data_IF_458036989801
#
_entry.id   IF_458036989801
#
_cell.length_a   1.000
_cell.length_b   1.000
_cell.length_c   1.000
_cell.angle_alpha   90.00
_cell.angle_beta   90.00
_cell.angle_gamma   90.00
#
_symmetry.space_group_name_H-M   'P 1'
#
loop_
_entity.id
_entity.type
_entity.pdbx_description
1 polymer ?
#
# COMPACT_ATOMS: atom_id res chain seq x y z
N UNK A 1 29.54 -17.47 -2.57
CA UNK A 1 29.77 -16.35 -2.71
C UNK A 1 29.49 -15.57 -3.99
N UNK A 2 28.03 -14.23 -3.19
CA UNK A 2 27.28 -13.80 -3.56
C UNK A 2 28.22 -12.85 -5.14
N UNK A 3 27.84 -13.13 -6.28
CA UNK A 3 27.98 -11.78 -7.13
C UNK A 3 26.83 -11.19 -7.91
N UNK A 4 27.26 -9.43 -6.95
CA UNK A 4 26.16 -8.84 -7.31
C UNK A 4 25.87 -8.54 -9.18
N UNK A 5 24.57 -8.49 -9.86
CA UNK A 5 24.36 -8.13 -11.02
C UNK A 5 25.20 -7.23 -11.72
N UNK A 6 26.44 -7.28 -12.40
CA UNK A 6 27.13 -5.44 -12.54
C UNK A 6 26.09 -4.59 -13.54
N UNK A 7 24.52 -5.15 -13.86
CA UNK A 7 23.59 -4.36 -14.82
C UNK A 7 22.73 -3.45 -13.54
N UNK A 8 22.87 -4.21 -12.66
CA UNK A 8 22.40 -3.00 -11.47
C UNK A 8 23.32 -2.21 -10.61
N UNK A 9 24.87 -2.27 -11.06
CA UNK A 9 25.51 -1.31 -9.80
C UNK A 9 26.85 -0.81 -10.40
N UNK A 10 26.32 -0.30 -12.25
CA UNK A 10 27.55 0.02 -13.26
C UNK A 10 28.60 0.47 -12.52
N UNK A 11 28.60 1.07 -11.28
CA UNK A 11 29.57 2.21 -11.06
C UNK A 11 30.53 1.16 -9.79
N UNK A 12 30.19 -0.01 -9.27
CA UNK A 12 30.86 -0.67 -8.30
C UNK A 12 32.70 -0.74 -9.13
N UNK A 13 33.38 -0.11 -8.52
CA UNK A 13 34.75 -0.09 -8.84
C UNK A 13 35.44 -1.56 -7.96
N UNK A 14 35.53 -3.04 -8.89
CA UNK A 14 36.02 -4.02 -8.52
C UNK A 14 36.99 -4.16 -6.85
N UNK A 15 37.55 -2.86 -7.15
CA UNK A 15 38.61 -2.85 -6.40
C UNK A 15 38.97 -1.44 -5.13
N UNK A 16 37.62 -1.40 -4.81
CA UNK A 16 36.76 -0.29 -3.47
C UNK A 16 36.31 -1.38 -2.20
N UNK A 17 37.28 -1.34 -1.76
CA UNK A 17 37.76 -2.32 -0.55
C UNK A 17 36.65 -1.64 0.68
N UNK A 18 35.57 -0.60 0.37
CA UNK A 18 34.98 -0.20 1.28
C UNK A 18 34.01 -1.16 1.67
N UNK A 19 33.71 -1.47 2.64
CA UNK A 19 32.46 -2.39 2.80
C UNK A 19 30.97 -1.39 3.11
N UNK A 20 31.14 -0.21 2.39
CA UNK A 20 29.40 0.37 2.20
C UNK A 20 29.53 0.24 0.43
N UNK A 21 28.21 -0.36 0.66
CA UNK A 21 27.58 -0.24 -0.63
C UNK A 21 26.68 0.85 -1.02
N UNK A 22 26.59 1.42 -2.16
CA UNK A 22 26.27 2.83 -2.08
C UNK A 22 25.32 1.98 -3.59
N UNK A 23 24.19 2.54 -3.57
CA UNK A 23 23.11 2.99 -4.58
C UNK A 23 23.21 3.87 -5.57
N UNK A 24 22.72 3.69 -6.40
CA UNK A 24 22.85 5.25 -7.73
C UNK A 24 22.61 6.64 -7.02
N UNK A 25 22.61 7.57 -7.36
CA UNK A 25 22.14 8.54 -6.57
C UNK A 25 21.14 9.18 -7.41
N UNK A 26 19.80 9.35 -7.59
CA UNK A 26 18.58 9.39 -8.51
C UNK A 26 18.00 10.71 -7.71
N UNK A 27 18.46 11.81 -7.47
CA UNK A 27 17.79 13.33 -7.05
C UNK A 27 16.41 13.54 -8.07
N UNK A 28 16.66 13.41 -9.37
CA UNK A 28 15.02 13.46 -9.97
C UNK A 28 14.12 12.46 -9.48
N UNK A 29 14.31 11.64 -9.05
CA UNK A 29 13.06 10.89 -8.39
C UNK A 29 12.42 11.58 -6.93
N UNK A 30 12.96 12.45 -6.15
CA UNK A 30 12.77 13.05 -5.36
C UNK A 30 12.01 14.26 -5.69
N UNK A 31 10.74 14.51 -5.61
CA UNK A 31 9.48 15.75 -6.16
C UNK A 31 8.56 15.71 -5.40
N UNK A 32 8.46 17.79 -5.42
CA UNK A 32 7.12 17.94 -4.67
C UNK A 32 6.11 17.60 -4.76
N UNK A 33 5.47 16.13 -4.45
CA UNK A 33 4.08 15.54 -4.76
C UNK A 33 3.38 14.66 -3.68
N UNK A 34 2.12 14.50 -3.74
CA UNK A 34 1.99 13.79 -2.57
C UNK A 34 1.02 12.25 -3.04
N UNK A 35 0.82 11.64 -2.77
CA UNK A 35 0.24 10.42 -3.15
C UNK A 35 -1.43 10.64 -3.65
N UNK A 36 -2.06 11.49 -3.38
CA UNK A 36 -3.19 11.76 -3.99
C UNK A 36 -2.79 12.30 -5.31
N UNK A 37 -1.77 13.04 -5.73
CA UNK A 37 -1.30 13.71 -6.68
C UNK A 37 -1.07 12.51 -8.35
N UNK A 38 -0.09 11.49 -7.23
CA UNK A 38 0.68 10.64 -7.97
C UNK A 38 -0.80 9.67 -8.45
N UNK A 39 -1.74 9.35 -7.57
CA UNK A 39 -3.32 8.40 -8.28
C UNK A 39 -3.59 9.31 -9.10
N UNK A 40 -4.13 10.38 -8.94
CA UNK A 40 -4.88 11.54 -9.95
C UNK A 40 -4.19 11.43 -11.90
N UNK A 41 -3.02 11.78 -11.68
CA UNK A 41 -2.12 11.52 -13.00
C UNK A 41 -2.21 10.64 -13.71
N UNK A 42 -2.25 9.45 -12.68
CA UNK A 42 -2.34 8.20 -13.60
C UNK A 42 -3.83 7.52 -13.48
N UNK A 43 -4.92 8.52 -12.59
CA UNK A 43 -5.91 7.81 -13.16
C UNK A 43 -6.58 8.44 -14.40
N UNK A 44 -6.19 9.88 -14.75
CA UNK A 44 -6.50 11.49 -16.01
C UNK A 44 -5.85 10.28 -17.59
N UNK A 45 -4.86 9.75 -17.36
CA UNK A 45 -4.04 8.84 -18.04
C UNK A 45 -4.25 7.82 -18.23
N UNK A 46 -5.14 6.67 -17.40
CA UNK A 46 -5.74 5.47 -18.23
C UNK A 46 -7.10 5.47 -17.21
N UNK A 47 -8.17 6.22 -17.22
CA UNK A 47 -9.21 5.81 -16.99
C UNK A 47 -10.16 4.99 -17.06
N UNK A 48 -10.36 4.22 -18.42
CA UNK A 48 -10.91 3.12 -18.32
C UNK A 48 -10.41 1.81 -17.92
N UNK A 49 -9.31 2.16 -17.63
CA UNK A 49 -8.33 0.41 -17.13
C UNK A 49 -8.57 0.23 -15.59
N UNK A 50 -8.58 -0.87 -15.77
CA UNK A 50 -9.15 -2.44 -14.35
C UNK A 50 -7.83 -1.59 -13.47
N UNK A 51 -8.35 -0.83 -12.28
CA UNK A 51 -7.64 -0.43 -11.13
C UNK A 51 -7.68 -1.35 -10.38
N UNK A 52 -9.22 -2.15 -9.88
CA UNK A 52 -9.18 -3.13 -8.74
C UNK A 52 -10.17 -3.80 -9.21
N UNK A 53 -9.74 -5.55 -8.81
CA UNK A 53 -10.25 -6.60 -8.75
C UNK A 53 -10.50 -7.19 -7.72
N UNK A 54 -11.99 -7.13 -7.22
CA UNK A 54 -11.95 -8.38 -5.83
C UNK A 54 -13.82 -9.02 -6.25
N UNK A 55 -13.55 -10.40 -5.98
CA UNK A 55 -14.52 -11.57 -6.80
C UNK A 55 -15.16 -10.80 -7.56
N UNK A 56 -16.00 -10.77 -8.29
CA UNK A 56 -16.77 -10.84 -9.60
C UNK A 56 -16.28 -8.95 -9.95
N UNK A 57 -16.52 -7.99 -8.66
CA UNK A 57 -16.50 -7.04 -8.91
C UNK A 57 -15.30 -6.41 -9.72
N UNK A 58 -15.29 -5.12 -10.47
CA UNK A 58 -14.32 -4.49 -10.94
C UNK A 58 -14.61 -2.85 -11.24
N UNK A 59 -13.18 -2.39 -10.32
CA UNK A 59 -13.96 -0.73 -10.33
C UNK A 59 -12.17 -0.56 -11.92
N UNK A 60 -12.20 0.21 -12.88
CA UNK A 60 -11.84 1.45 -13.72
C UNK A 60 -10.73 2.18 -12.60
N UNK A 61 -10.03 2.73 -12.74
CA UNK A 61 -9.20 3.86 -12.49
C UNK A 61 -10.08 5.01 -12.14
N UNK A 62 -10.89 5.74 -13.30
CA UNK A 62 -11.78 6.33 -13.08
C UNK A 62 -12.99 6.37 -12.49
N UNK A 63 -13.38 4.77 -12.49
CA UNK A 63 -14.57 4.65 -11.33
C UNK A 63 -13.87 5.30 -10.19
N UNK A 64 -12.71 4.52 -9.50
CA UNK A 64 -11.92 4.64 -8.58
C UNK A 64 -11.64 6.08 -7.92
N UNK A 65 -11.27 6.63 -8.89
CA UNK A 65 -11.06 8.29 -8.61
C UNK A 65 -12.16 8.77 -7.98
N UNK A 66 -13.07 8.82 -8.79
CA UNK A 66 -14.75 9.16 -8.87
C UNK A 66 -15.67 8.85 -7.35
N UNK A 67 -15.26 7.50 -6.72
CA UNK A 67 -15.57 7.24 -5.15
C UNK A 67 -15.02 7.49 -4.42
N UNK A 68 -13.79 7.70 -4.27
CA UNK A 68 -12.93 8.73 -3.67
C UNK A 68 -12.91 9.66 -3.27
N UNK A 69 -13.75 10.50 -4.45
CA UNK A 69 -13.67 12.42 -4.48
C UNK A 69 -15.15 11.89 -3.75
N UNK A 70 -15.74 11.18 -3.86
CA UNK A 70 -16.91 11.51 -3.19
C UNK A 70 -16.87 11.85 -1.82
N UNK A 71 -16.36 10.58 -1.50
CA UNK A 71 -15.69 10.12 0.07
C UNK A 71 -14.94 11.59 0.74
N UNK A 72 -13.98 11.96 -0.02
CA UNK A 72 -13.06 12.91 0.11
C UNK A 72 -13.96 13.77 0.28
N UNK A 73 -15.10 14.46 -0.21
CA UNK A 73 -15.06 16.11 -0.68
C UNK A 73 -16.51 15.93 1.23
N UNK A 74 -16.95 14.96 1.32
CA UNK A 74 -17.63 14.95 2.94
C UNK A 74 -16.72 14.98 4.00
N UNK A 75 -15.97 14.05 3.78
CA UNK A 75 -14.67 14.41 4.64
C UNK A 75 -14.46 15.70 4.93
N UNK A 76 -13.59 16.25 3.83
CA UNK A 76 -13.82 17.97 4.02
C UNK A 76 -14.81 18.71 4.43
N UNK A 77 -16.15 18.44 3.99
CA UNK A 77 -17.12 19.13 4.21
C UNK A 77 -17.36 18.86 6.03
N UNK A 78 -17.14 17.96 6.38
CA UNK A 78 -17.34 17.95 7.98
C UNK A 78 -16.12 17.96 8.48
N UNK A 79 -14.91 18.57 8.30
CA UNK A 79 -13.75 19.55 8.91
C UNK A 79 -12.43 18.67 8.89
N UNK A 80 -12.21 17.76 7.75
CA UNK A 80 -11.09 17.27 7.74
C UNK A 80 -9.86 17.81 7.16
N UNK A 81 -8.56 18.29 7.29
CA UNK A 81 -7.90 18.94 6.38
C UNK A 81 -6.55 18.30 6.70
N UNK A 82 -5.36 18.95 5.35
CA UNK A 82 -4.10 18.15 5.37
C UNK A 82 -3.58 18.37 7.11
N UNK A 83 -2.99 17.08 6.82
CA UNK A 83 -2.01 16.97 8.05
C UNK A 83 -2.80 16.52 9.12
N UNK A 84 -3.91 16.49 9.15
CA UNK A 84 -4.73 15.64 10.16
C UNK A 84 -4.63 13.98 10.05
N UNK A 85 -4.92 13.33 11.09
CA UNK A 85 -4.73 11.96 11.12
C UNK A 85 -6.38 11.32 11.16
N UNK A 86 -6.45 10.43 10.30
CA UNK A 86 -7.98 9.53 10.48
C UNK A 86 -7.93 8.54 10.49
N UNK A 87 -8.52 7.58 11.52
CA UNK A 87 -8.64 6.33 11.83
C UNK A 87 -8.79 5.41 10.25
N UNK A 88 -8.16 4.20 9.87
CA UNK A 88 -8.89 3.74 8.75
C UNK A 88 -9.35 1.94 9.23
N UNK A 89 -10.78 1.46 8.95
CA UNK A 89 -11.05 0.18 9.94
C UNK A 89 -11.97 -0.11 8.93
N UNK A 90 -11.86 -1.16 8.08
CA UNK A 90 -12.34 -1.64 7.31
C UNK A 90 -12.23 -3.39 7.40
N UNK A 91 -12.99 -4.27 6.68
CA UNK A 91 -12.38 -5.16 6.37
C UNK A 91 -11.66 -5.16 4.72
N UNK A 92 -11.06 -6.63 4.76
CA UNK A 92 -10.64 -6.36 3.19
C UNK A 92 -11.55 -6.42 1.94
N UNK A 93 -11.41 -5.39 0.87
CA UNK A 93 -11.90 -5.44 -0.16
C UNK A 93 -11.82 -3.72 -0.82
N UNK A 94 -12.65 -3.64 -1.98
CA UNK A 94 -12.63 -2.48 -2.71
C UNK A 94 -12.79 -1.15 -2.00
N UNK A 95 -13.91 -1.27 -0.96
CA UNK A 95 -14.36 -0.03 -0.16
C UNK A 95 -13.01 0.19 0.91
N UNK A 96 -12.52 -0.54 1.25
CA UNK A 96 -10.80 -0.37 2.64
C UNK A 96 -9.94 0.74 1.33
N UNK A 97 -10.17 0.45 -0.14
CA UNK A 97 -9.36 0.56 -1.32
C UNK A 97 -9.59 2.29 -1.65
N UNK A 98 -10.79 2.63 -1.74
CA UNK A 98 -11.77 3.63 -1.90
C UNK A 98 -11.50 4.67 -0.81
N UNK A 99 -11.68 3.99 0.51
CA UNK A 99 -11.75 4.57 1.91
C UNK A 99 -10.03 5.33 2.29
N UNK A 100 -9.04 4.47 1.59
CA UNK A 100 -8.02 4.97 1.70
C UNK A 100 -7.17 6.15 0.64
N UNK A 101 -7.88 5.81 -0.43
CA UNK A 101 -7.42 6.97 -1.52
C UNK A 101 -8.15 7.76 -1.27
N UNK A 102 -9.35 8.51 -0.55
CA UNK A 102 -10.51 9.45 -0.09
C UNK A 102 -9.36 10.37 1.25
N UNK A 103 -9.00 9.26 2.29
CA UNK A 103 -8.15 10.35 3.23
C UNK A 103 -7.39 10.85 2.42
N UNK A 104 -6.35 10.21 1.57
CA UNK A 104 -5.57 10.71 0.80
C UNK A 104 -5.75 11.76 -0.09
N UNK A 105 -6.95 11.77 -0.93
CA UNK A 105 -7.17 12.87 -1.32
C UNK A 105 -7.60 14.15 -0.18
N UNK A 106 -8.04 14.52 0.77
CA UNK A 106 -8.01 15.15 1.74
C UNK A 106 -6.79 15.72 2.06
N UNK A 107 -5.83 15.49 1.97
CA UNK A 107 -4.53 15.39 2.58
C UNK A 107 -4.29 14.96 3.85
N UNK A 108 -4.98 14.52 4.50
CA UNK A 108 -4.76 14.01 5.89
C UNK A 108 -4.49 12.39 5.39
N UNK A 109 -3.87 12.52 6.73
CA UNK A 109 -3.01 10.99 7.03
C UNK A 109 -3.79 9.57 7.24
N UNK A 110 -3.75 8.66 6.90
CA UNK A 110 -4.67 7.67 7.56
C UNK A 110 -3.84 6.71 8.76
N UNK A 111 -4.30 6.56 9.58
CA UNK A 111 -4.33 5.56 10.42
C UNK A 111 -4.78 3.72 10.14
N UNK A 112 -3.96 3.08 9.31
CA UNK A 112 -4.09 1.94 9.10
C UNK A 112 -4.26 0.68 10.24
N UNK A 113 -5.53 0.42 10.46
CA UNK A 113 -6.42 -0.55 11.08
C UNK A 113 -6.57 -1.99 10.65
N UNK A 114 -5.86 -2.88 10.99
CA UNK A 114 -6.23 -4.48 10.42
C UNK A 114 -7.98 -4.89 11.26
N UNK A 115 -8.56 -5.19 10.34
CA UNK A 115 -9.82 -5.61 10.45
C UNK A 115 -10.22 -6.65 11.54
N UNK A 116 -9.15 -7.32 11.83
CA UNK A 116 -8.87 -7.84 13.49
C UNK A 116 -8.57 -7.37 14.57
N UNK A 117 -8.19 -6.20 14.68
CA UNK A 117 -7.78 -5.07 15.60
C UNK A 117 -8.64 -4.72 17.06
N UNK A 118 -8.62 -5.14 17.49
CA UNK A 118 -9.04 -5.11 19.29
C UNK A 118 -9.70 -3.62 19.13
N UNK A 119 -11.29 -3.46 19.64
CA UNK A 119 -11.55 -1.95 20.02
C UNK A 119 -10.74 -1.50 20.78
N UNK A 120 -10.87 -1.90 22.20
CA UNK A 120 -9.42 -1.30 22.74
C UNK A 120 -8.20 -0.62 22.32
N UNK A 121 -7.38 -1.42 21.81
CA UNK A 121 -5.84 -0.68 20.80
C UNK A 121 -6.73 -0.36 20.19
N UNK A 122 -8.04 -0.07 18.60
CA UNK A 122 -8.36 0.98 18.40
C UNK A 122 -8.63 1.97 18.42
N UNK A 123 -9.00 2.14 19.95
CA UNK A 123 -8.71 3.31 20.76
C UNK A 123 -8.14 4.12 20.97
N UNK A 124 -6.87 3.03 21.98
CA UNK A 124 -5.77 3.17 22.08
C UNK A 124 -4.92 4.26 20.96
N UNK A 125 -5.09 3.79 20.04
CA UNK A 125 -4.16 4.24 18.58
C UNK A 125 -4.59 5.64 18.15
N UNK A 126 -6.10 5.64 18.01
CA UNK A 126 -6.53 6.88 18.13
C UNK A 126 -6.11 8.00 18.51
N UNK A 127 -6.17 7.85 20.08
CA UNK A 127 -5.83 8.51 21.34
C UNK A 127 -4.57 9.09 21.10
N UNK A 128 -3.31 8.17 21.09
CA UNK A 128 -2.30 8.54 21.00
C UNK A 128 -1.76 8.88 19.55
N UNK A 129 -2.79 8.85 18.20
CA UNK A 129 -2.12 9.59 17.09
C UNK A 129 -2.83 10.98 17.24
N UNK A 130 -3.58 11.19 18.31
CA UNK A 130 -4.72 12.14 18.14
C UNK A 130 -5.62 12.46 16.89
N UNK A 131 -5.88 11.13 16.25
CA UNK A 131 -6.66 11.43 15.05
C UNK A 131 -7.57 11.97 15.07
N UNK A 132 -8.87 12.61 14.35
CA UNK A 132 -9.93 13.93 14.17
C UNK A 132 -11.32 12.76 14.37
N UNK A 133 -10.94 11.42 13.93
CA UNK A 133 -12.38 10.51 13.63
C UNK A 133 -11.74 9.28 12.79
N UNK A 134 -12.56 8.56 12.65
CA UNK A 134 -12.50 6.85 12.06
C UNK A 134 -13.58 6.62 10.57
N UNK A 135 -12.77 6.50 9.76
CA UNK A 135 -13.95 5.87 8.31
C UNK A 135 -13.70 4.39 8.77
N UNK A 136 -14.68 3.80 8.77
CA UNK A 136 -15.32 2.58 8.81
C UNK A 136 -15.88 2.25 8.20
N UNK A 137 -16.88 1.30 8.41
CA UNK A 137 -18.31 0.70 7.74
C UNK A 137 -19.43 0.41 8.66
N UNK A 138 -20.52 -0.15 7.97
CA UNK A 138 -21.49 -0.34 8.41
C UNK A 138 -21.67 -1.43 9.48
N UNK A 139 -21.23 -2.21 9.29
CA UNK A 139 -20.66 -3.73 9.85
C UNK A 139 -20.24 -3.44 11.09
N UNK A 140 -19.01 -2.72 10.64
CA UNK A 140 -17.75 -2.42 12.01
C UNK A 140 -18.07 -1.01 12.99
N UNK A 141 -19.32 -0.65 12.50
CA UNK A 141 -19.72 1.07 12.97
C UNK A 141 -20.33 0.71 14.79
N UNK A 142 -21.03 -0.64 14.88
CA UNK A 142 -21.57 -0.96 16.13
C UNK A 142 -20.39 -1.19 17.24
N UNK A 143 -19.56 -1.57 16.99
CA UNK A 143 -18.26 -2.02 17.65
C UNK A 143 -17.52 -0.86 17.91
N UNK A 144 -17.84 0.10 17.40
CA UNK A 144 -17.12 1.95 17.55
C UNK A 144 -17.86 2.64 18.35
N UNK A 145 -19.24 2.48 18.74
CA UNK A 145 -19.70 3.02 19.51
C UNK A 145 -19.58 4.10 20.43
N UNK A 146 -18.40 3.25 21.70
CA UNK A 146 -17.79 4.05 22.85
C UNK A 146 -16.96 4.60 22.66
N UNK A 147 -16.43 4.96 21.64
CA UNK A 147 -14.71 5.70 21.28
C UNK A 147 -15.24 6.94 21.45
N UNK A 148 -16.57 7.69 21.17
CA UNK A 148 -16.50 9.05 21.35
C UNK A 148 -15.66 10.22 20.82
N UNK A 149 -15.89 9.57 19.21
CA UNK A 149 -14.77 10.35 17.85
C UNK A 149 -15.91 9.89 16.92
N UNK A 150 -15.67 11.21 16.09
CA UNK A 150 -16.20 11.23 14.84
C UNK A 150 -16.05 10.27 13.71
N UNK A 151 -17.69 9.15 13.47
CA UNK A 151 -17.24 7.82 12.64
C UNK A 151 -17.76 8.02 11.43
N UNK A 152 -17.21 7.66 10.00
CA UNK A 152 -17.95 7.78 9.10
C UNK A 152 -18.63 5.91 8.48
N UNK A 153 -19.16 6.45 7.63
CA UNK A 153 -19.19 4.72 7.02
C UNK A 153 -18.97 5.10 5.39
N UNK A 154 -18.13 4.68 5.24
CA UNK A 154 -18.08 4.75 3.65
C UNK A 154 -18.81 4.54 2.62
N UNK A 155 -20.16 3.24 2.93
CA UNK A 155 -21.39 3.21 2.45
C UNK A 155 -22.21 4.24 1.92
N UNK A 156 -22.50 4.81 3.06
CA UNK A 156 -22.82 6.78 3.59
C UNK A 156 -22.34 7.45 2.52
N UNK A 157 -21.21 7.70 2.78
CA UNK A 157 -20.36 8.75 1.93
C UNK A 157 -20.37 8.03 0.18
N UNK A 158 -20.35 6.89 0.27
CA UNK A 158 -20.48 6.70 -1.53
C UNK A 158 -22.16 6.67 -1.97
N UNK A 159 -23.13 6.90 -0.80
CA UNK A 159 -24.40 6.96 -1.66
C UNK A 159 -24.94 8.22 -1.43
N UNK A 160 -23.69 9.06 -0.99
CA UNK A 160 -24.14 11.11 -1.28
C UNK A 160 -23.78 11.36 -2.64
N UNK A 161 -24.84 12.71 -3.12
CA UNK A 161 -24.55 13.04 -4.08
C UNK A 161 -23.47 14.46 -3.80
N UNK A 162 -22.25 13.92 -4.79
CA UNK A 162 -21.29 15.12 -4.36
C UNK A 162 -21.57 15.59 -5.90
N UNK A 163 -21.53 17.41 -5.37
CA UNK A 163 -22.11 18.49 -6.34
C UNK A 163 -20.58 18.50 -7.24
N UNK A 164 -20.55 18.88 -8.77
CA UNK A 164 -19.22 19.27 -8.95
C UNK A 164 -18.65 20.25 -8.73
N UNK A 165 -17.07 20.06 -8.75
CA UNK A 165 -15.99 20.69 -8.01
C UNK A 165 -15.98 21.05 -6.69
N UNK A 166 -16.74 19.91 -5.96
CA UNK A 166 -16.70 19.50 -4.64
C UNK A 166 -14.99 19.74 -3.91
N UNK A 167 -14.09 19.39 -4.82
CA UNK A 167 -12.68 18.65 -4.41
C UNK A 167 -11.91 20.14 -5.03
N UNK A 168 -12.73 21.17 -5.89
CA UNK A 168 -11.96 22.49 -5.83
C UNK A 168 -11.37 23.19 -4.84
N UNK A 169 -12.24 23.18 -3.25
CA UNK A 169 -12.06 23.61 -1.86
C UNK A 169 -11.49 23.10 -1.13
N UNK A 170 -10.58 21.81 -1.75
CA UNK A 170 -9.43 21.12 -1.30
C UNK A 170 -8.30 22.17 -0.47
N UNK A 171 -7.85 22.00 0.52
CA UNK A 171 -6.59 22.71 0.62
C UNK A 171 -5.56 21.56 0.37
N UNK A 172 -4.08 22.59 -0.26
CA UNK A 172 -2.96 21.60 -0.69
C UNK A 172 -2.28 20.86 0.64
N UNK A 173 -2.52 19.55 0.40
CA UNK A 173 -1.20 18.98 1.20
C UNK A 173 0.15 19.17 1.19
N UNK A 174 0.95 19.37 1.88
CA UNK A 174 2.74 19.66 1.83
C UNK A 174 3.27 18.46 1.75
N UNK A 175 4.26 18.09 1.51
CA UNK A 175 5.45 17.32 1.44
C UNK A 175 5.77 16.53 2.52
N UNK A 176 5.85 17.56 3.28
CA UNK A 176 6.52 17.41 4.77
C UNK A 176 5.33 17.03 5.81
N UNK A 177 4.04 16.89 5.22
CA UNK A 177 2.79 16.38 6.22
C UNK A 177 2.72 14.82 6.17
N UNK A 178 2.26 14.54 7.41
CA UNK A 178 2.63 12.49 7.31
C UNK A 178 1.25 12.29 6.36
N UNK A 179 1.79 11.25 5.50
CA UNK A 179 0.85 10.50 4.17
C UNK A 179 0.29 9.66 5.04
N UNK A 180 0.65 8.63 6.26
CA UNK A 180 0.34 7.43 7.05
C UNK A 180 0.92 7.41 8.34
N UNK A 181 0.07 6.56 9.65
CA UNK A 181 0.66 5.84 10.20
C UNK A 181 0.49 4.57 10.87
N UNK A 182 1.63 4.04 10.68
CA UNK A 182 1.69 2.39 10.93
C UNK A 182 2.04 2.10 12.50
N UNK A 183 1.20 1.66 13.24
CA UNK A 183 1.45 0.68 14.39
C UNK A 183 2.26 -0.05 14.66
N UNK A 184 3.68 -0.23 14.52
CA UNK A 184 4.91 -1.33 15.21
C UNK A 184 4.26 -1.96 16.81
N UNK A 185 5.28 -3.19 16.80
CA UNK A 185 5.43 -3.79 18.08
C UNK A 185 6.73 -3.43 18.53
N UNK A 186 6.48 -2.11 19.54
CA UNK A 186 7.75 -1.05 19.97
C UNK A 186 8.59 -2.54 21.35
N UNK A 187 9.74 -2.14 21.29
CA UNK A 187 10.54 -3.18 22.17
C UNK A 187 10.12 -2.91 23.66
N UNK A 188 9.09 -1.96 23.98
CA UNK A 188 9.07 -1.86 25.49
C UNK A 188 7.57 -2.62 25.51
N UNK A 189 7.21 -3.19 24.53
CA UNK A 189 5.88 -3.95 24.61
C UNK A 189 4.68 -3.21 24.26
N UNK A 190 4.44 -1.57 24.37
CA UNK A 190 3.92 -0.69 23.79
C UNK A 190 4.22 -0.59 22.67
N UNK A 191 3.08 -0.27 21.29
CA UNK A 191 2.74 -0.12 20.24
C UNK A 191 3.06 1.07 20.05
N UNK A 192 3.83 1.38 18.96
CA UNK A 192 4.66 2.62 18.41
C UNK A 192 4.33 3.01 17.24
N UNK A 193 3.58 4.26 17.08
CA UNK A 193 3.18 5.00 15.96
C UNK A 193 4.07 5.48 15.26
N UNK A 194 4.34 5.31 14.32
CA UNK A 194 5.43 5.41 12.64
C UNK A 194 4.66 6.24 11.71
N UNK A 195 4.84 7.66 11.72
CA UNK A 195 4.17 8.91 11.02
C UNK A 195 5.24 9.01 9.51
N UNK A 196 4.80 8.44 8.79
CA UNK A 196 5.59 8.96 7.32
C UNK A 196 4.66 10.12 6.37
N UNK A 197 6.06 10.61 5.79
CA UNK A 197 5.97 11.51 5.26
C UNK A 197 5.02 11.56 3.61
N UNK A 198 4.61 12.57 3.03
CA UNK A 198 4.25 12.47 1.92
C UNK A 198 5.69 12.31 0.68
N UNK A 199 6.55 13.36 1.22
CA UNK A 199 7.61 13.34 0.31
C UNK A 199 8.62 11.79 0.12
N UNK A 200 8.26 11.20 1.69
CA UNK A 200 9.43 10.37 2.09
C UNK A 200 8.74 8.97 1.27
N UNK A 201 7.14 8.37 1.19
CA UNK A 201 6.74 7.82 0.05
C UNK A 201 6.62 7.73 -1.14
N UNK A 202 6.36 8.92 -1.82
CA UNK A 202 6.14 9.09 -3.06
C UNK A 202 7.56 8.99 -3.91
N UNK A 203 8.71 9.48 -2.94
CA UNK A 203 10.43 9.28 -3.17
C UNK A 203 10.05 7.63 -3.38
N UNK A 204 9.97 6.91 -2.01
CA UNK A 204 9.96 5.63 -1.67
C UNK A 204 9.60 4.63 -3.28
N UNK A 205 8.20 5.16 -3.40
CA UNK A 205 7.56 4.83 -5.15
C UNK A 205 7.89 4.32 -6.12
N UNK A 206 8.88 5.70 -5.93
CA UNK A 206 9.33 5.95 -7.43
C UNK A 206 10.60 5.21 -7.68
N UNK A 207 11.85 5.58 -6.31
CA UNK A 207 12.98 4.67 -6.17
C UNK A 207 12.64 3.48 -6.81
N UNK A 208 11.87 2.77 -5.67
CA UNK A 208 11.28 1.28 -5.61
C UNK A 208 10.60 0.77 -6.97
N UNK A 209 10.54 1.51 -8.00
CA UNK A 209 9.22 0.96 -9.10
C UNK A 209 10.79 1.05 -10.02
N UNK A 210 11.58 1.94 -9.53
CA UNK A 210 13.13 1.66 -10.86
C UNK A 210 13.85 0.09 -10.59
N UNK A 211 13.60 -0.26 -9.64
CA UNK A 211 14.52 -1.27 -9.61
C UNK A 211 13.72 -2.76 -9.33
N UNK A 212 12.45 -2.37 -9.15
CA UNK A 212 11.31 -3.89 -9.36
C UNK A 212 10.67 -3.78 -10.78
N UNK A 213 10.14 -2.49 -11.49
CA UNK A 213 10.01 -2.65 -12.80
C UNK A 213 8.49 -3.14 -12.81
N UNK A 214 7.59 -2.71 -11.76
CA UNK A 214 6.12 -3.25 -12.29
C UNK A 214 5.51 -2.39 -13.43
N UNK A 215 4.78 -3.08 -14.22
CA UNK A 215 4.42 -2.24 -15.13
C UNK A 215 3.00 -2.06 -15.13
N UNK A 216 2.16 -0.97 -16.19
CA UNK A 216 1.36 -1.12 -16.27
C UNK A 216 0.10 -2.26 -17.02
N UNK A 217 0.60 -3.44 -17.55
CA UNK A 217 -0.17 -4.71 -17.63
C UNK A 217 -0.17 -5.74 -16.95
N UNK A 218 0.48 -5.14 -15.80
CA UNK A 218 0.86 -6.37 -14.50
C UNK A 218 0.00 -6.60 -13.90
N UNK A 219 -0.93 -7.61 -13.38
CA UNK A 219 -1.90 -8.28 -12.51
C UNK A 219 -1.07 -8.29 -11.15
N UNK A 220 -1.50 -7.23 -10.05
CA UNK A 220 -0.45 -7.71 -8.89
C UNK A 220 -1.17 -8.19 -7.85
N UNK A 221 -1.18 -9.21 -6.75
CA UNK A 221 -1.78 -9.87 -5.80
C UNK A 221 -1.72 -8.63 -4.89
N UNK A 222 -2.76 -8.11 -4.39
CA UNK A 222 -3.04 -7.61 -2.72
C UNK A 222 -3.08 -8.88 -1.77
N UNK A 223 -2.43 -8.93 -1.24
CA UNK A 223 -2.27 -9.90 0.26
C UNK A 223 -2.36 -9.51 1.39
N UNK A 224 -1.30 -8.37 1.39
CA UNK A 224 -0.75 -8.06 2.82
C UNK A 224 -2.03 -7.11 3.63
N UNK A 225 -2.11 -7.22 4.98
CA UNK A 225 -3.01 -5.91 5.62
C UNK A 225 -2.42 -4.55 5.57
N UNK A 226 -3.49 -3.74 4.96
CA UNK A 226 -3.66 -2.17 4.91
C UNK A 226 -2.53 -1.86 6.34
N UNK A 227 -2.53 -2.50 7.46
CA UNK A 227 -1.67 -1.94 8.60
C UNK A 227 -0.18 -2.50 8.71
N UNK A 228 0.44 -3.23 7.67
CA UNK A 228 1.41 -3.70 7.23
C UNK A 228 2.35 -2.89 5.91
N UNK A 229 3.45 -1.88 5.54
CA UNK A 229 3.49 -0.66 5.31
C UNK A 229 4.51 -1.63 3.85
N UNK A 230 4.39 -3.42 3.60
CA UNK A 230 5.23 -3.65 2.61
C UNK A 230 3.50 -3.52 1.81
N UNK A 231 2.39 -3.79 1.87
CA UNK A 231 0.79 -3.29 1.15
C UNK A 231 1.15 -1.97 0.17
N UNK A 232 1.85 -0.87 1.08
CA UNK A 232 2.52 0.16 -0.15
C UNK A 232 3.31 -0.54 -1.95
N UNK A 233 3.92 -1.23 -1.38
CA UNK A 233 4.38 -2.24 -2.74
C UNK A 233 3.27 -2.94 -3.39
N UNK A 234 2.23 -3.79 -2.74
CA UNK A 234 1.43 -3.77 -3.83
C UNK A 234 0.16 -2.93 -4.30
N UNK A 235 -0.37 -1.77 -3.37
CA UNK A 235 -1.35 -0.80 -3.89
C UNK A 235 -0.63 0.21 -4.26
N UNK A 236 0.32 0.76 -4.31
CA UNK A 236 0.66 2.37 -4.38
C UNK A 236 1.35 2.62 -5.84
N UNK A 237 2.53 1.17 -5.98
CA UNK A 237 3.30 0.82 -7.33
C UNK A 237 2.23 0.61 -8.03
N UNK A 238 1.17 -0.05 -8.13
CA UNK A 238 0.07 -0.23 -9.10
C UNK A 238 -0.33 0.69 -9.42
N UNK A 239 -0.68 1.67 -8.42
CA UNK A 239 -1.66 3.13 -8.66
C UNK A 239 -0.34 4.17 -9.26
N UNK A 240 0.85 3.97 -8.95
CA UNK A 240 1.82 5.00 -10.03
C UNK A 240 1.95 4.38 -11.34
N UNK A 241 1.85 3.30 -11.79
CA UNK A 241 1.81 2.73 -13.30
C UNK A 241 1.07 2.39 -13.61
N UNK A 242 -0.69 2.18 -12.93
CA UNK A 242 -1.70 2.45 -13.60
C UNK A 242 -1.85 0.08 -13.70
N UNK A 243 -1.25 -0.48 -13.00
CA UNK A 243 -1.12 -1.70 -13.04
C UNK A 243 -3.07 -2.00 -12.06
N UNK A 244 -3.15 -3.26 -12.47
CA UNK A 244 -4.43 -3.56 -11.87
C UNK A 244 -4.14 -4.58 -11.13
N UNK A 245 -4.93 -4.29 -9.72
CA UNK A 245 -5.25 -4.63 -8.51
C UNK A 245 -5.87 -6.36 -8.44
N UNK A 246 -5.01 -7.16 -8.13
CA UNK A 246 -6.18 -8.12 -7.19
C UNK A 246 -6.41 -8.58 -6.36
N UNK A 247 -7.65 -8.53 -5.28
CA UNK A 247 -7.43 -8.28 -4.18
C UNK A 247 -8.15 -9.74 -3.55
N UNK A 248 -7.09 -10.40 -3.14
CA UNK A 248 -7.36 -11.72 -2.41
C UNK A 248 -8.48 -11.39 -0.92
N UNK A 249 -9.26 -12.55 -1.34
CA UNK A 249 -10.41 -12.94 -0.54
C UNK A 249 -9.97 -13.23 1.43
N UNK A 250 -10.13 -12.40 2.35
CA UNK A 250 -9.29 -12.77 3.67
C UNK A 250 -9.05 -14.08 3.71
N UNK A 251 -9.70 -15.74 3.69
CA UNK A 251 -9.85 -16.97 3.50
C UNK A 251 -8.77 -17.19 2.39
N UNK A 252 -8.65 -16.72 1.37
CA UNK A 252 -7.36 -17.16 0.45
C UNK A 252 -6.41 -16.45 0.51
N UNK A 253 -6.58 -15.67 0.89
CA UNK A 253 -4.92 -14.94 1.52
C UNK A 253 -4.36 -15.44 2.69
N UNK A 254 -5.32 -16.54 2.92
CA UNK A 254 -4.59 -17.40 4.77
C UNK A 254 -4.82 -18.77 4.28
N UNK A 255 -4.89 -19.19 3.14
CA UNK A 255 -4.48 -20.50 2.71
C UNK A 255 -3.30 -20.69 1.70
N UNK A 256 -1.84 -20.64 2.18
CA UNK A 256 -0.87 -21.21 1.50
C UNK A 256 -1.31 -22.42 0.47
N UNK A 257 -2.06 -23.57 0.47
CA UNK A 257 -2.36 -24.56 -0.27
C UNK A 257 -3.47 -24.15 -1.43
N UNK A 258 -4.26 -23.32 -1.29
CA UNK A 258 -4.84 -23.07 -2.30
C UNK A 258 -4.56 -21.71 -3.16
N UNK A 259 -3.87 -21.06 -2.24
CA UNK A 259 -3.40 -19.80 -2.74
C UNK A 259 -2.85 -19.59 -4.14
N UNK A 260 -1.19 -20.50 -4.36
CA UNK A 260 -0.76 -20.61 -5.42
C UNK A 260 -1.47 -20.93 -6.71
N UNK A 261 -2.66 -21.79 -6.95
CA UNK A 261 -3.60 -22.35 -7.79
C UNK A 261 -4.64 -21.03 -8.32
N UNK A 262 -4.75 -20.59 -7.27
CA UNK A 262 -6.10 -19.21 -7.52
C UNK A 262 -4.83 -18.11 -8.22
N UNK A 263 -3.83 -17.76 -7.95
CA UNK A 263 -2.44 -16.83 -8.47
C UNK A 263 -2.27 -17.21 -10.17
N UNK A 264 -2.16 -18.99 -10.29
CA UNK A 264 -2.00 -19.43 -11.42
C UNK A 264 -3.17 -19.09 -12.26
N UNK A 265 -4.68 -19.47 -11.81
CA UNK A 265 -6.12 -18.93 -12.52
C UNK A 265 -6.27 -17.50 -12.82
N UNK A 266 -5.90 -16.61 -12.20
CA UNK A 266 -6.09 -15.38 -12.32
C UNK A 266 -4.84 -14.55 -13.07
N UNK A 267 -3.90 -15.46 -13.16
CA UNK A 267 -2.59 -15.27 -14.06
C UNK A 267 -1.92 -13.22 -13.29
N UNK A 268 -2.42 -14.06 -12.15
CA UNK A 268 -1.29 -12.70 -11.02
C UNK A 268 0.06 -12.78 -11.67
N UNK A 269 0.96 -11.53 -12.10
CA UNK A 269 2.25 -11.45 -12.78
C UNK A 269 3.10 -10.83 -11.71
N UNK A 270 2.51 -10.22 -10.43
CA UNK A 270 3.74 -9.81 -9.60
C UNK A 270 3.31 -10.59 -8.15
N UNK A 271 4.25 -10.87 -7.22
CA UNK A 271 3.62 -10.77 -5.84
C UNK A 271 4.80 -10.63 -5.02
N UNK A 272 4.19 -9.71 -4.13
CA UNK A 272 5.29 -9.07 -3.00
C UNK A 272 4.51 -9.89 -2.20
N UNK A 273 5.65 -10.73 -0.83
CA UNK A 273 5.11 -11.91 0.13
C UNK A 273 6.46 -11.76 0.89
N UNK A 274 5.86 -12.31 1.94
CA UNK A 274 6.79 -12.97 3.26
C UNK A 274 7.45 -14.06 2.71
N UNK A 275 8.99 -14.32 3.04
CA UNK A 275 9.38 -15.57 2.55
C UNK A 275 8.93 -16.71 3.14
N UNK A 276 7.89 -16.80 4.02
CA UNK A 276 7.93 -18.08 5.26
C UNK A 276 5.95 -18.11 4.05
N UNK A 277 5.40 -17.53 3.50
CA UNK A 277 4.31 -17.46 2.65
C UNK A 277 5.19 -18.36 1.42
N UNK A 278 5.86 -17.70 0.81
CA UNK A 278 6.12 -18.40 -0.68
C UNK A 278 6.82 -19.52 -0.32
N UNK A 279 7.20 -20.24 0.83
CA UNK A 279 7.98 -21.31 1.64
C UNK A 279 6.95 -22.22 1.16
N UNK A 280 5.71 -21.72 2.18
CA UNK A 280 4.46 -22.49 1.89
C UNK A 280 4.01 -23.46 0.48
N UNK A 281 4.49 -22.85 -0.25
CA UNK A 281 3.23 -23.04 -1.68
C UNK A 281 3.77 -24.19 -2.24
N UNK A 282 3.13 -24.99 -2.14
CA UNK A 282 3.20 -26.92 -2.89
C UNK A 282 3.42 -26.95 -4.70
N UNK A 283 3.26 -25.81 -5.18
CA UNK A 283 3.45 -25.81 -6.57
C UNK A 283 3.71 -24.07 -7.14
N UNK A 284 4.23 -24.37 -8.44
CA UNK A 284 4.93 -23.55 -8.91
C UNK A 284 3.59 -22.15 -9.43
N UNK A 285 4.25 -20.80 -9.25
CA UNK A 285 3.15 -20.02 -10.35
C UNK A 285 3.76 -19.31 -11.70
N UNK A 286 3.13 -20.04 -12.18
CA UNK A 286 4.49 -19.51 -14.10
C UNK A 286 4.14 -18.20 -14.58
N UNK A 287 2.59 -17.72 -14.26
CA UNK A 287 2.62 -16.69 -14.69
C UNK A 287 3.07 -15.45 -13.72
N UNK A 288 3.98 -15.48 -12.45
CA UNK A 288 4.43 -14.43 -11.93
C UNK A 288 5.72 -14.17 -12.95
N UNK A 289 6.14 -12.96 -13.03
CA UNK A 289 7.47 -12.59 -13.75
C UNK A 289 8.13 -11.62 -12.62
N UNK A 290 7.28 -11.27 -11.70
CA UNK A 290 8.43 -10.80 -9.92
C UNK A 290 7.69 -11.36 -9.15
N UNK A 291 8.77 -11.23 -8.01
CA UNK A 291 8.32 -11.80 -6.90
C UNK A 291 9.47 -10.95 -6.38
N UNK A 292 8.97 -10.39 -5.24
CA UNK A 292 9.66 -9.56 -4.41
C UNK A 292 9.01 -10.01 -2.42
N UNK A 293 10.25 -10.17 -1.92
CA UNK A 293 10.70 -10.95 -0.75
C UNK A 293 10.79 -9.87 0.09
N UNK A 294 9.87 -9.66 1.20
CA UNK A 294 10.68 -8.63 2.73
C UNK A 294 9.41 -9.34 3.83
N UNK A 295 10.62 -8.38 4.78
CA UNK A 295 9.95 -8.24 6.55
C UNK A 295 10.25 -9.84 6.83
N UNK A 296 11.05 -10.75 6.53
CA UNK A 296 11.83 -11.80 7.16
C UNK A 296 13.19 -11.83 6.28
N UNK A 297 13.63 -13.25 7.03
CA UNK A 297 15.01 -13.46 6.64
C UNK A 297 14.58 -14.37 5.31
N UNK A 298 15.18 -14.50 4.06
CA UNK A 298 15.06 -15.22 3.09
C UNK A 298 16.14 -16.40 2.55
N UNK A 299 15.90 -17.52 2.57
CA UNK A 299 16.41 -18.68 3.05
C UNK A 299 17.11 -18.78 1.34
N UNK A 300 18.48 -19.05 1.32
CA UNK A 300 19.43 -19.32 -0.10
C UNK A 300 18.45 -20.77 -0.67
N UNK A 301 17.85 -21.73 -0.31
CA UNK A 301 16.93 -22.45 -0.95
C UNK A 301 15.39 -22.01 -1.95
N UNK A 302 15.02 -20.75 -1.14
CA UNK A 302 13.77 -20.73 -1.44
C UNK A 302 14.13 -19.65 -2.74
N UNK A 303 15.57 -19.20 -2.69
CA UNK A 303 15.70 -18.37 -3.97
C UNK A 303 16.18 -19.32 -5.15
N UNK A 304 16.85 -20.53 -4.81
CA UNK A 304 17.03 -21.77 -5.65
C UNK A 304 15.57 -22.51 -6.12
N UNK A 305 14.74 -22.37 -5.20
CA UNK A 305 13.55 -22.79 -5.50
C UNK A 305 13.15 -21.83 -6.53
N UNK A 306 12.91 -20.34 -6.88
CA UNK A 306 11.81 -19.84 -7.52
C UNK A 306 12.45 -18.88 -7.99
N UNK A 307 13.67 -18.73 -8.32
CA UNK A 307 14.16 -18.18 -9.39
C UNK A 307 14.41 -18.92 -10.79
N UNK A 308 14.40 -18.64 -11.38
CA UNK A 308 14.00 -18.82 -12.94
C UNK A 308 14.74 -17.55 -14.51
N UNK A 309 14.67 -18.33 -15.08
CA UNK A 309 14.65 -17.37 -16.44
C UNK A 309 13.65 -16.11 -16.76
N UNK A 310 13.83 -15.42 -16.73
CA UNK A 310 12.77 -14.43 -17.43
C UNK A 310 11.85 -13.93 -16.08
N UNK A 311 12.07 -14.48 -14.50
CA UNK A 311 11.30 -14.12 -13.86
C UNK A 311 12.57 -13.28 -12.71
N UNK A 312 12.02 -11.96 -12.20
CA UNK A 312 13.01 -11.13 -11.36
C UNK A 312 12.14 -11.57 -9.59
N UNK A 313 13.39 -12.10 -8.81
CA UNK A 313 13.43 -12.11 -7.68
C UNK A 313 14.04 -11.38 -6.76
N UNK A 314 13.37 -10.19 -5.95
CA UNK A 314 14.19 -9.22 -4.75
C UNK A 314 13.30 -9.92 -3.97
N UNK A 315 14.83 -9.49 -2.79
CA UNK A 315 14.67 -9.50 -1.33
C UNK A 315 14.79 -8.63 -1.07
N UNK A 316 13.74 -7.25 -0.45
CA UNK A 316 13.84 -6.33 0.30
C UNK A 316 14.20 -6.78 1.48
N UNK A 317 14.54 -5.38 2.25
CA UNK A 317 14.82 -4.73 4.10
C UNK A 317 14.67 -3.41 4.25
N UNK A 318 13.90 -2.87 4.90
CA UNK A 318 14.04 -2.00 6.09
C UNK A 318 12.50 -2.33 7.19
N UNK A 319 13.59 -1.42 8.35
CA UNK A 319 12.27 -1.40 9.23
C UNK A 319 11.13 0.01 8.82
N UNK A 320 10.09 -0.32 9.14
CA UNK A 320 8.76 0.93 8.84
C UNK A 320 9.44 2.42 9.00
N UNK A 321 10.19 2.32 10.07
CA UNK A 321 10.92 3.78 10.39
C UNK A 321 11.87 4.73 9.30
N UNK A 322 12.34 3.70 8.30
CA UNK A 322 13.10 3.79 7.13
C UNK A 322 11.70 4.06 5.54
N UNK A 323 11.10 3.74 5.73
CA UNK A 323 9.73 4.13 4.50
C UNK A 323 10.19 2.47 4.57
N UNK A 324 9.16 1.80 4.70
CA UNK A 324 9.09 0.47 3.59
C UNK A 324 10.42 -0.19 3.35
N UNK A 325 11.41 0.23 2.73
CA UNK A 325 12.61 -0.94 2.29
C UNK A 325 13.54 0.14 1.84
N UNK A 326 14.53 -0.33 2.86
CA UNK A 326 15.90 0.66 2.82
C UNK A 326 16.67 0.06 2.02
N UNK A 327 16.61 -1.60 1.50
CA UNK A 327 17.64 -2.36 0.70
C UNK A 327 17.00 -3.20 -0.18
#
# INVERSE_FOLDING_TARGET
>A
MFRPNPALFPHADPFDASPILRGPERPELIRDEVLASLFEATAQRVPTRTALIFGDRRLSYGELDAQADRCASRLIDDGIRPGQIVGLWLPRGIELLVAQLAIAKTGAAWLALDADTPVERIAACLDDAGAAGILSCSEFAPRLAAIGRPLWRVEALLAERVPAGALQRRAAALPEQPAYVIYTSGSTGKPKGIAISQRSICHFLRSENEMLGVRQDDLVYQGFSVAFDMSFEEIWLSYLVGATLWIAPKALASDPEALPQALAVHGISVLHAVPTLLALFGQDVPSLRLINLGGEACPPSLVARWARPGRQLFNSYGPTETTVSAS
#
